data_IF_313993028771
#
_entry.id   IF_313993028771
#
_cell.length_a   1.000
_cell.length_b   1.000
_cell.length_c   1.000
_cell.angle_alpha   90.00
_cell.angle_beta   90.00
_cell.angle_gamma   90.00
#
_symmetry.space_group_name_H-M   'P 1'
#
loop_
_entity.id
_entity.type
_entity.pdbx_description
1 polymer ?
#
# COMPACT_ATOMS: atom_id res chain seq x y z
N UNK A 1 1.69 18.51 25.33
CA UNK A 1 1.14 17.54 25.85
C UNK A 1 1.32 16.54 25.01
N UNK A 2 2.12 15.49 25.21
CA UNK A 2 2.50 14.19 23.91
C UNK A 2 0.94 13.93 23.31
N UNK A 3 0.73 14.33 22.43
CA UNK A 3 -0.13 13.30 21.62
C UNK A 3 0.24 12.17 20.98
N UNK A 4 -0.50 11.33 21.30
CA UNK A 4 -0.13 10.28 20.69
C UNK A 4 -0.78 9.22 19.49
N UNK A 5 -0.23 8.01 19.26
CA UNK A 5 -1.42 7.69 17.84
C UNK A 5 -2.38 7.07 18.59
N UNK A 6 -3.96 7.62 17.65
CA UNK A 6 -5.00 6.94 18.30
C UNK A 6 -5.68 6.38 17.13
N UNK A 7 -6.33 5.25 17.55
CA UNK A 7 -7.36 4.23 16.74
C UNK A 7 -8.10 5.76 15.81
N UNK A 8 -8.48 5.03 14.18
CA UNK A 8 -8.71 5.81 13.35
C UNK A 8 -9.45 4.83 12.37
N UNK A 9 -10.41 5.95 11.88
CA UNK A 9 -11.00 4.91 10.59
C UNK A 9 -9.96 4.93 9.57
N UNK A 10 -10.13 3.76 8.75
CA UNK A 10 -9.39 3.60 7.30
C UNK A 10 -9.71 4.79 6.46
N UNK A 11 -8.99 5.89 6.20
CA UNK A 11 -9.13 6.55 5.45
C UNK A 11 -9.51 6.13 3.79
N UNK A 12 -10.75 6.63 2.99
CA UNK A 12 -10.80 6.04 1.78
C UNK A 12 -10.10 6.08 0.41
N UNK A 13 -8.75 6.90 0.77
CA UNK A 13 -7.61 6.90 -0.27
C UNK A 13 -7.00 6.07 -0.01
N UNK A 14 -6.81 5.65 1.15
CA UNK A 14 -5.81 4.31 1.66
C UNK A 14 -6.63 3.13 1.03
N UNK A 15 -7.73 2.86 1.05
CA UNK A 15 -8.38 1.31 0.57
C UNK A 15 -8.18 1.82 -0.95
N UNK A 16 -8.67 2.97 -1.77
CA UNK A 16 -8.76 2.94 -3.05
C UNK A 16 -7.04 2.64 -3.91
N UNK A 17 -6.33 3.19 -2.75
CA UNK A 17 -4.50 3.11 -3.12
C UNK A 17 -4.12 1.61 -3.56
N UNK A 18 -4.81 0.76 -2.04
CA UNK A 18 -4.43 -0.65 -1.76
C UNK A 18 -4.95 -1.38 -3.49
N UNK A 19 -6.29 -1.14 -3.31
CA UNK A 19 -7.04 -1.55 -4.49
C UNK A 19 -6.47 -1.35 -5.85
N UNK A 20 -5.75 -0.42 -5.96
CA UNK A 20 -4.83 0.33 -7.18
C UNK A 20 -3.95 -0.41 -7.56
N UNK A 21 -3.15 -0.97 -6.11
CA UNK A 21 -1.53 -1.70 -6.21
C UNK A 21 -2.19 -3.19 -6.99
N UNK A 22 -3.45 -3.91 -5.94
CA UNK A 22 -4.24 -5.02 -6.15
C UNK A 22 -4.39 -5.05 -7.68
N UNK A 23 -4.78 -4.13 -8.33
CA UNK A 23 -5.23 -3.98 -9.43
C UNK A 23 -4.38 -4.11 -10.72
N UNK A 24 -3.56 -3.13 -10.40
CA UNK A 24 -2.36 -2.33 -10.89
C UNK A 24 -3.08 -1.34 -12.04
N UNK A 25 -3.86 -0.62 -11.81
CA UNK A 25 -5.00 0.46 -12.43
C UNK A 25 -5.11 1.29 -11.31
N UNK A 26 -3.70 2.27 -11.37
CA UNK A 26 -3.64 3.37 -11.05
C UNK A 26 -4.59 5.15 -11.42
N UNK A 27 -5.45 5.28 -10.03
CA UNK A 27 -6.20 6.37 -9.82
C UNK A 27 -5.90 7.40 -9.02
N UNK A 28 -6.94 7.91 -8.73
CA UNK A 28 -7.35 9.13 -7.47
C UNK A 28 -6.31 8.92 -5.96
N UNK A 29 -6.38 7.11 -5.83
CA UNK A 29 -5.64 6.78 -4.67
C UNK A 29 -3.95 7.04 -5.01
N UNK A 30 -3.21 6.90 -5.59
CA UNK A 30 -1.88 6.94 -6.45
C UNK A 30 -1.55 8.19 -6.97
N UNK A 31 -2.89 9.02 -7.21
CA UNK A 31 -3.05 10.77 -7.36
C UNK A 31 -1.87 11.27 -6.29
N UNK A 32 -2.14 10.74 -5.54
CA UNK A 32 -1.75 11.46 -3.78
C UNK A 32 -0.25 11.43 -3.84
N UNK A 33 0.59 10.56 -4.41
CA UNK A 33 2.22 10.53 -4.58
C UNK A 33 2.28 11.66 -5.79
N UNK A 34 3.73 12.68 -5.12
CA UNK A 34 3.77 13.92 -6.05
C UNK A 34 5.05 13.14 -6.72
N UNK A 35 6.01 14.15 -7.46
CA UNK A 35 7.44 13.74 -8.07
C UNK A 35 8.04 14.26 -6.86
N UNK A 36 7.77 14.38 -6.03
CA UNK A 36 8.88 14.37 -4.43
C UNK A 36 8.38 13.55 -3.71
N UNK A 37 7.26 12.36 -4.11
CA UNK A 37 7.01 11.23 -2.98
C UNK A 37 8.05 10.75 -3.11
N UNK A 38 8.71 9.61 -1.46
CA UNK A 38 9.47 9.07 -1.47
C UNK A 38 8.64 7.46 -0.71
N UNK A 39 9.11 6.38 -1.27
CA UNK A 39 8.67 5.21 -0.62
C UNK A 39 9.70 4.46 -0.47
N UNK A 40 9.16 4.09 0.53
CA UNK A 40 10.49 2.75 0.81
C UNK A 40 9.73 1.26 1.38
N UNK A 41 10.36 0.11 0.48
CA UNK A 41 9.54 -1.12 0.27
C UNK A 41 10.81 -1.92 1.29
N UNK A 42 10.59 -2.67 1.98
CA UNK A 42 11.84 -3.14 2.45
C UNK A 42 13.58 -2.73 2.54
N UNK A 43 13.99 -3.30 1.72
CA UNK A 43 15.40 -2.43 1.59
C UNK A 43 15.23 -1.46 -0.10
N UNK A 44 14.28 -1.64 -0.73
CA UNK A 44 14.07 -0.42 -1.66
C UNK A 44 13.53 1.06 -1.46
N UNK A 45 14.34 2.25 -2.10
CA UNK A 45 13.97 3.32 -1.91
C UNK A 45 13.80 4.13 -2.90
N UNK A 46 12.42 4.56 -3.76
CA UNK A 46 11.82 4.96 -4.91
C UNK A 46 11.18 6.10 -4.92
N UNK A 47 11.46 7.38 -5.90
CA UNK A 47 11.46 8.38 -5.63
C UNK A 47 10.65 8.88 -6.64
N UNK A 48 9.37 9.25 -5.76
CA UNK A 48 8.46 10.26 -7.52
C UNK A 48 7.65 8.81 -7.85
N UNK A 49 6.29 9.72 -8.10
CA UNK A 49 4.78 9.13 -8.35
C UNK A 49 5.14 7.79 -9.17
N UNK A 50 5.55 8.17 -10.93
CA UNK A 50 5.76 7.79 -11.58
C UNK A 50 6.98 6.26 -11.13
N UNK A 51 8.01 6.60 -10.83
CA UNK A 51 8.75 5.44 -10.23
C UNK A 51 8.53 4.66 -9.40
N UNK A 52 7.68 4.73 -8.41
CA UNK A 52 6.38 4.36 -7.37
C UNK A 52 5.43 3.53 -8.11
N UNK A 53 4.69 3.85 -8.94
CA UNK A 53 3.98 2.90 -9.87
C UNK A 53 4.15 1.77 -10.62
N UNK A 54 5.28 2.21 -11.48
CA UNK A 54 6.37 1.46 -12.41
C UNK A 54 6.93 0.11 -11.19
N UNK A 55 7.48 0.43 -10.09
CA UNK A 55 7.69 -0.01 -9.02
C UNK A 55 6.49 -1.45 -8.72
N UNK A 56 5.39 -0.93 -8.67
CA UNK A 56 4.69 -1.86 -8.20
C UNK A 56 4.00 -2.55 -9.26
N UNK A 57 4.05 -2.22 -10.10
CA UNK A 57 3.93 -3.25 -11.58
C UNK A 57 4.58 -4.35 -11.90
N UNK A 58 6.24 -4.00 -11.61
CA UNK A 58 7.53 -4.66 -11.68
C UNK A 58 7.04 -6.16 -10.73
N UNK A 59 6.71 -5.55 -9.39
CA UNK A 59 6.62 -7.26 -8.62
C UNK A 59 5.03 -7.14 -8.52
N UNK A 60 4.51 -6.80 -9.00
CA UNK A 60 2.58 -7.48 -8.73
C UNK A 60 2.20 -7.79 -9.92
N UNK A 61 2.69 -7.52 -11.35
CA UNK A 61 2.25 -8.06 -12.82
C UNK A 61 2.32 -9.72 -12.18
N UNK A 62 2.85 -10.28 -11.91
CA UNK A 62 3.16 -11.72 -11.99
C UNK A 62 1.75 -12.73 -11.15
N UNK A 63 1.27 -11.16 -10.03
CA UNK A 63 0.67 -11.95 -8.51
C UNK A 63 -0.70 -11.54 -8.96
N UNK A 64 -1.63 -12.53 -8.31
CA UNK A 64 -2.76 -12.06 -7.49
C UNK A 64 -2.66 -11.81 -6.54
N UNK A 65 -2.52 -10.81 -6.09
CA UNK A 65 -2.90 -9.84 -4.54
C UNK A 65 -4.03 -9.13 -4.04
N UNK A 66 -4.50 -9.37 -2.62
CA UNK A 66 -5.29 -8.53 -2.15
C UNK A 66 -4.99 -7.59 -1.15
N UNK A 67 -4.98 -6.40 -0.75
CA UNK A 67 -4.16 -6.14 0.17
C UNK A 67 -5.71 -5.66 1.01
N UNK A 68 -5.33 -6.03 2.42
CA UNK A 68 -6.54 -5.57 3.52
C UNK A 68 -6.23 -4.83 4.30
N UNK A 69 -6.54 -3.93 4.73
CA UNK A 69 -6.15 -2.96 6.15
C UNK A 69 -6.97 -3.32 7.41
N UNK A 70 -6.57 -3.75 8.17
CA UNK A 70 -7.05 -4.03 9.51
C UNK A 70 -7.48 -3.10 10.71
N UNK A 71 -6.04 -2.36 11.23
CA UNK A 71 -6.31 -1.11 11.86
C UNK A 71 -5.51 -0.17 11.42
N UNK A 72 -5.81 1.20 12.08
CA UNK A 72 -5.58 2.36 11.29
C UNK A 72 -5.79 3.42 12.63
N UNK A 73 -4.26 4.26 12.58
CA UNK A 73 -4.51 5.05 13.92
C UNK A 73 -3.82 6.08 13.25
N UNK A 74 -4.54 7.49 13.24
CA UNK A 74 -3.82 8.79 13.16
C UNK A 74 -2.67 9.34 14.35
N UNK A 75 -2.00 9.92 13.93
CA UNK A 75 -0.86 10.41 15.06
C UNK A 75 -0.52 11.68 14.53
N UNK A 76 0.12 12.76 15.20
CA UNK A 76 0.63 13.90 15.14
C UNK A 76 1.39 14.33 13.83
N UNK A 77 1.42 15.29 13.33
CA UNK A 77 2.00 15.66 11.84
C UNK A 77 1.62 15.31 10.49
N UNK A 78 -0.16 14.48 10.46
CA UNK A 78 -0.27 14.04 9.53
C UNK A 78 0.05 12.60 9.39
N UNK A 79 1.14 11.95 10.18
CA UNK A 79 1.31 10.63 9.83
C UNK A 79 0.33 9.61 10.30
N UNK A 80 0.27 8.94 9.49
CA UNK A 80 -1.02 7.20 9.52
C UNK A 80 -0.39 6.46 9.52
N UNK A 81 -0.36 5.30 10.67
CA UNK A 81 -0.47 4.32 10.70
C UNK A 81 -1.14 3.56 10.03
N UNK A 82 -0.42 1.65 9.82
CA UNK A 82 -1.92 1.30 9.26
C UNK A 82 -1.02 0.03 9.68
N UNK A 83 -1.99 -1.16 10.10
CA UNK A 83 -1.55 -2.32 9.91
C UNK A 83 -2.29 -3.62 9.35
N UNK A 84 -1.99 -4.13 8.29
CA UNK A 84 -2.58 -4.59 7.47
C UNK A 84 -2.30 -6.23 7.04
N UNK A 85 -2.34 -6.56 6.34
CA UNK A 85 -2.01 -8.13 5.39
C UNK A 85 -2.28 -7.90 3.75
N UNK A 86 -1.28 -8.91 3.42
CA UNK A 86 -1.43 -9.29 1.72
C UNK A 86 -1.31 -10.67 1.41
N UNK A 87 -2.69 -10.81 0.58
CA UNK A 87 -3.03 -12.53 0.55
C UNK A 87 -2.45 -12.10 -1.12
N UNK A 88 -1.42 -13.33 -1.37
CA UNK A 88 -0.61 -13.46 -2.66
C UNK A 88 -0.63 -14.93 -3.18
N UNK A 89 -1.04 -15.06 -4.35
CA UNK A 89 -0.76 -16.29 -5.36
C UNK A 89 -0.32 -15.74 -6.59
N UNK A 90 1.10 -16.74 -6.60
CA UNK A 90 1.10 -16.70 -8.50
C UNK A 90 -0.11 -16.42 -9.33
N UNK A 91 -0.07 -15.85 -10.56
CA UNK A 91 -1.35 -16.20 -11.23
C UNK A 91 -0.82 -17.61 -12.22
N UNK A 92 0.54 -18.15 -12.34
CA UNK A 92 0.61 -19.30 -12.91
C UNK A 92 0.23 -20.99 -11.47
N UNK A 93 0.00 -20.10 -10.77
CA UNK A 93 -0.44 -21.10 -9.42
C UNK A 93 -1.11 -21.10 -8.31
N UNK A 94 -2.24 -20.68 -8.76
CA UNK A 94 -3.17 -19.54 -8.05
C UNK A 94 -3.57 -20.34 -6.57
N UNK A 95 -3.52 -21.86 -6.45
CA UNK A 95 -4.06 -22.19 -5.29
C UNK A 95 -2.49 -22.43 -4.74
N UNK A 96 -1.72 -21.96 -4.62
CA UNK A 96 -0.70 -21.66 -3.63
C UNK A 96 -0.35 -20.32 -3.19
N UNK A 97 -1.53 -20.05 -1.96
CA UNK A 97 -1.66 -18.38 -1.48
C UNK A 97 -0.13 -18.63 -0.19
N UNK A 98 0.14 -17.69 -0.13
CA UNK A 98 0.91 -16.92 1.18
C UNK A 98 0.28 -15.49 1.57
N UNK A 99 -0.02 -15.65 2.59
CA UNK A 99 -0.52 -14.59 3.34
C UNK A 99 0.47 -13.95 4.35
N UNK A 100 0.63 -12.43 4.26
CA UNK A 100 1.78 -11.60 4.89
C UNK A 100 1.06 -10.18 5.24
N UNK A 101 2.14 -10.00 6.98
CA UNK A 101 1.40 -8.60 7.41
C UNK A 101 2.32 -7.48 6.65
N UNK A 102 1.67 -6.01 6.60
CA UNK A 102 2.34 -5.06 6.43
C UNK A 102 2.02 -4.00 7.49
#
# INVERSE_FOLDING_TARGET
MTQHAAPAPVPAWVRQFMREIDTLDFGEGAARATDDTEMFFGTAHVVGADAIKAFFVKIDEPLHIEHTVLECWDAPEGVLFLRGEATMAKKTEPDTTVQAPF
#
